data_IF_237490889281
#
_entry.id   IF_237490889281
#
_cell.length_a   1.000
_cell.length_b   1.000
_cell.length_c   1.000
_cell.angle_alpha   90.00
_cell.angle_beta   90.00
_cell.angle_gamma   90.00
#
_symmetry.space_group_name_H-M   'P 1'
#
loop_
_entity.id
_entity.type
_entity.pdbx_description
1 polymer ?
#
# COMPACT_ATOMS: atom_id res chain seq x y z
N UNK A 1 -10.25 -40.89 16.06
CA UNK A 1 -10.01 -42.16 15.55
C UNK A 1 -9.92 -42.97 16.19
N UNK A 2 -10.23 -44.28 15.65
CA UNK A 2 -10.01 -45.70 16.70
C UNK A 2 -9.39 -46.97 15.99
N UNK A 3 -8.29 -47.08 15.70
CA UNK A 3 -8.04 -48.19 14.73
C UNK A 3 -8.57 -49.68 15.09
N UNK A 4 -8.89 -50.20 14.24
CA UNK A 4 -9.74 -51.38 14.28
C UNK A 4 -8.80 -52.60 14.05
N UNK A 5 -8.30 -52.87 12.58
CA UNK A 5 -7.67 -53.72 11.85
C UNK A 5 -6.46 -53.35 11.34
N UNK A 6 -5.14 -53.88 11.44
CA UNK A 6 -4.03 -53.37 10.44
C UNK A 6 -3.21 -54.90 9.81
N UNK A 7 -3.11 -54.72 8.38
CA UNK A 7 -2.42 -55.51 7.84
C UNK A 7 -1.24 -55.02 7.07
N UNK A 8 -0.12 -55.66 7.88
CA UNK A 8 1.26 -55.09 7.42
C UNK A 8 1.74 -56.19 6.03
N UNK A 9 2.36 -56.01 5.48
CA UNK A 9 2.99 -56.71 4.16
C UNK A 9 4.11 -56.07 3.60
N UNK A 10 5.27 -56.92 3.62
CA UNK A 10 6.61 -56.63 3.40
C UNK A 10 6.97 -55.14 4.02
N UNK A 11 6.74 -55.00 4.84
CA UNK A 11 7.30 -53.57 5.00
C UNK A 11 7.91 -53.24 6.39
N UNK A 12 8.98 -52.96 6.62
CA UNK A 12 9.85 -52.27 7.75
C UNK A 12 10.43 -53.65 8.01
N UNK A 13 10.64 -54.36 8.71
CA UNK A 13 11.70 -55.58 9.42
C UNK A 13 10.32 -56.43 9.21
N UNK A 14 9.21 -56.61 8.87
CA UNK A 14 8.16 -57.70 8.37
C UNK A 14 7.77 -57.94 6.93
N UNK A 15 8.91 -58.99 7.03
CA UNK A 15 8.81 -59.67 5.60
C UNK A 15 7.32 -60.41 4.65
N UNK A 16 6.57 -61.10 6.02
CA UNK A 16 5.82 -61.42 5.47
C UNK A 16 4.40 -60.61 5.73
N UNK A 17 3.40 -60.99 5.26
CA UNK A 17 1.97 -60.92 6.30
C UNK A 17 1.60 -60.78 7.71
N UNK A 18 1.20 -59.69 8.36
CA UNK A 18 1.16 -59.64 9.73
C UNK A 18 -0.38 -59.09 9.89
N UNK A 19 -0.80 -59.23 10.80
CA UNK A 19 -2.29 -58.92 10.90
C UNK A 19 -2.65 -58.46 12.45
N UNK A 20 -2.96 -57.25 12.93
CA UNK A 20 -3.25 -57.08 13.96
C UNK A 20 -4.84 -56.91 14.26
N UNK A 21 -5.46 -57.66 14.64
CA UNK A 21 -6.72 -57.08 15.06
C UNK A 21 -6.79 -56.26 16.37
N UNK A 22 -6.92 -55.19 16.72
CA UNK A 22 -7.02 -54.15 17.68
C UNK A 22 -8.63 -54.32 18.39
N UNK A 23 -9.34 -54.79 18.18
CA UNK A 23 -10.44 -55.18 18.83
C UNK A 23 -10.58 -56.56 20.05
N UNK A 24 -9.36 -57.62 19.59
CA UNK A 24 -8.96 -58.08 20.82
C UNK A 24 -8.04 -57.68 21.66
N UNK A 25 -7.86 -56.08 21.83
CA UNK A 25 -6.87 -55.87 23.00
C UNK A 25 -7.62 -55.59 23.89
N UNK A 26 -9.13 -55.16 23.86
CA UNK A 26 -10.05 -54.73 25.22
C UNK A 26 -10.38 -53.62 24.43
N UNK A 27 -11.40 -53.35 25.64
CA UNK A 27 -12.76 -52.29 25.43
C UNK A 27 -12.03 -51.26 26.04
N UNK A 28 -10.89 -50.97 26.70
CA UNK A 28 -10.58 -49.63 27.79
C UNK A 28 -9.49 -48.55 27.14
N UNK A 29 -9.04 -49.13 25.60
CA UNK A 29 -8.15 -48.51 24.62
C UNK A 29 -7.02 -48.05 24.79
N UNK A 30 -6.29 -48.59 25.90
CA UNK A 30 -4.97 -48.66 26.64
C UNK A 30 -4.08 -50.54 26.33
N UNK A 31 -3.14 -50.15 25.65
CA UNK A 31 -2.78 -51.58 24.81
C UNK A 31 -1.00 -51.27 25.71
N UNK A 32 -0.03 -52.14 25.93
CA UNK A 32 1.57 -52.15 26.03
C UNK A 32 1.76 -52.90 25.05
N UNK A 33 2.46 -52.59 23.96
CA UNK A 33 3.20 -52.95 22.96
C UNK A 33 4.36 -53.44 23.46
N UNK A 34 4.91 -54.76 23.77
CA UNK A 34 6.32 -55.21 24.14
C UNK A 34 7.34 -56.25 23.50
N UNK A 35 8.44 -56.28 23.42
CA UNK A 35 9.42 -56.83 22.78
C UNK A 35 10.72 -56.26 22.58
N UNK A 36 11.99 -56.80 21.89
CA UNK A 36 13.60 -56.68 21.75
C UNK A 36 13.26 -54.92 20.82
N UNK A 37 14.35 -54.54 21.07
CA UNK A 37 14.86 -53.57 20.55
C UNK A 37 14.80 -53.89 19.27
N UNK A 38 14.91 -52.92 17.93
CA UNK A 38 14.46 -53.93 16.58
C UNK A 38 13.21 -54.69 16.30
N UNK A 39 12.62 -54.91 16.68
CA UNK A 39 11.21 -56.47 16.95
C UNK A 39 10.05 -55.33 15.82
N UNK A 40 10.19 -53.97 15.85
CA UNK A 40 9.57 -53.74 14.88
C UNK A 40 8.33 -52.69 15.45
N UNK A 41 8.30 -52.39 17.40
CA UNK A 41 7.22 -51.68 17.70
C UNK A 41 6.66 -50.58 16.87
N UNK A 42 7.75 -50.01 16.78
CA UNK A 42 7.78 -48.15 15.95
C UNK A 42 7.24 -48.27 14.70
N UNK A 43 7.49 -49.68 13.94
CA UNK A 43 6.85 -49.76 12.70
C UNK A 43 5.73 -49.88 12.54
N UNK A 44 4.60 -50.46 13.46
CA UNK A 44 3.62 -50.52 13.66
C UNK A 44 2.77 -48.93 13.73
N UNK A 45 3.50 -47.97 14.45
CA UNK A 45 2.63 -46.51 14.26
C UNK A 45 3.68 -46.16 12.90
N UNK A 46 4.12 -46.36 12.47
CA UNK A 46 4.86 -45.94 10.85
C UNK A 46 3.79 -46.59 10.11
N UNK A 47 3.60 -48.11 9.71
CA UNK A 47 2.43 -48.32 9.30
C UNK A 47 0.64 -47.67 9.32
N UNK A 48 0.72 -47.46 9.76
CA UNK A 48 -1.01 -46.48 10.50
C UNK A 48 -0.71 -44.89 10.00
N UNK A 49 0.48 -44.05 9.81
CA UNK A 49 0.72 -43.17 9.32
C UNK A 49 0.54 -42.97 7.90
N UNK A 50 1.51 -44.23 7.57
CA UNK A 50 1.66 -44.45 5.86
C UNK A 50 0.36 -44.67 5.45
N UNK A 51 -0.85 -45.88 6.16
CA UNK A 51 -1.72 -45.70 5.32
C UNK A 51 -2.65 -44.62 5.42
N UNK A 52 -2.65 -43.89 6.57
CA UNK A 52 -3.25 -42.76 6.59
C UNK A 52 -2.73 -41.11 5.65
N UNK A 53 -1.94 -41.50 5.68
CA UNK A 53 -0.88 -40.01 4.84
C UNK A 53 0.42 -40.61 3.58
N UNK A 54 0.16 -41.18 3.71
CA UNK A 54 1.41 -42.16 2.66
C UNK A 54 3.00 -41.71 2.90
N UNK A 55 2.90 -41.06 4.55
CA UNK A 55 4.56 -41.23 4.84
C UNK A 55 4.59 -41.96 5.45
N UNK A 56 6.18 -41.86 6.59
CA UNK A 56 6.20 -42.19 7.72
C UNK A 56 6.07 -41.24 9.58
N UNK A 57 6.29 -42.29 10.08
CA UNK A 57 5.91 -41.01 11.33
C UNK A 57 6.83 -40.19 11.93
N UNK A 58 7.93 -40.42 11.56
CA UNK A 58 9.04 -39.88 11.59
C UNK A 58 9.63 -38.71 10.35
N UNK A 59 9.87 -37.94 10.56
CA UNK A 59 10.30 -37.48 9.02
C UNK A 59 12.03 -37.57 8.37
N UNK A 60 12.59 -38.38 9.12
CA UNK A 60 13.95 -39.16 7.88
C UNK A 60 13.44 -40.36 7.53
N UNK A 61 12.87 -40.69 6.86
CA UNK A 61 12.47 -42.32 6.61
C UNK A 61 11.60 -41.88 5.38
N UNK A 62 11.91 -41.68 3.84
CA UNK A 62 11.20 -41.61 2.43
C UNK A 62 10.20 -42.91 2.19
N UNK A 63 9.24 -42.78 1.69
CA UNK A 63 8.46 -43.77 1.53
C UNK A 63 8.99 -44.82 0.81
N UNK A 64 10.03 -44.44 0.05
CA UNK A 64 10.66 -45.74 -0.42
C UNK A 64 11.49 -46.74 0.57
N UNK A 65 11.42 -46.36 1.25
CA UNK A 65 12.86 -47.01 2.28
C UNK A 65 11.83 -47.66 3.21
N UNK A 66 10.47 -47.95 2.83
CA UNK A 66 9.46 -48.35 4.12
C UNK A 66 9.03 -50.14 3.81
N UNK A 67 10.09 -50.38 2.37
CA UNK A 67 9.51 -51.64 2.10
C UNK A 67 10.93 -52.67 3.07
N UNK A 68 10.25 -53.61 3.03
CA UNK A 68 10.94 -54.84 3.75
C UNK A 68 12.44 -55.21 3.49
N UNK A 69 13.71 -55.26 3.52
CA UNK A 69 14.68 -55.78 3.52
C UNK A 69 14.91 -56.86 3.14
N UNK A 70 13.98 -57.88 3.93
CA UNK A 70 13.86 -59.28 4.27
C UNK A 70 12.90 -59.82 3.43
N UNK A 71 12.04 -59.33 2.32
CA UNK A 71 10.48 -59.75 1.97
C UNK A 71 11.27 -59.84 0.52
N UNK A 72 11.10 -60.62 -0.14
CA UNK A 72 11.21 -61.55 -1.53
C UNK A 72 11.27 -60.48 -2.54
N UNK A 73 11.36 -60.53 -3.58
CA UNK A 73 10.81 -59.83 -5.13
C UNK A 73 9.41 -60.23 -5.57
N UNK A 74 9.09 -61.44 -4.87
CA UNK A 74 8.03 -61.71 -5.35
C UNK A 74 6.90 -61.66 -3.82
N UNK A 75 7.14 -60.97 -3.11
CA UNK A 75 6.15 -60.61 -1.70
C UNK A 75 5.50 -59.33 -1.97
N UNK A 76 4.59 -59.01 -2.18
CA UNK A 76 3.97 -57.37 -1.94
C UNK A 76 4.36 -56.99 -1.04
N UNK A 77 4.28 -55.44 -1.14
CA UNK A 77 4.46 -54.27 -0.23
C UNK A 77 3.41 -53.94 -0.03
N UNK A 78 2.52 -53.50 1.18
CA UNK A 78 1.46 -52.36 1.10
C UNK A 78 0.74 -52.67 3.31
N UNK A 79 0.30 -51.82 2.97
CA UNK A 79 -0.48 -51.78 4.53
C UNK A 79 -1.81 -51.48 4.08
N UNK A 80 -2.75 -51.93 5.44
CA UNK A 80 -4.15 -51.90 5.02
C UNK A 80 -4.56 -51.42 6.16
N UNK A 81 -5.24 -50.72 6.77
CA UNK A 81 -5.72 -49.88 8.11
C UNK A 81 -7.25 -49.56 7.84
N UNK A 82 -7.93 -50.33 8.71
CA UNK A 82 -9.53 -50.40 9.03
C UNK A 82 -9.41 -49.60 10.68
N UNK A 83 -10.46 -48.74 10.02
CA UNK A 83 -10.22 -47.49 11.74
C UNK A 83 -11.81 -47.25 11.61
N UNK A 84 -12.29 -47.03 12.79
CA UNK A 84 -13.49 -46.33 13.14
C UNK A 84 -13.26 -44.25 13.34
N UNK A 85 -14.25 -43.63 12.87
CA UNK A 85 -14.25 -42.47 12.97
C UNK A 85 -15.72 -41.78 12.96
N UNK A 86 -16.32 -40.97 14.01
CA UNK A 86 -17.51 -40.95 14.13
C UNK A 86 -18.50 -41.58 14.08
N UNK A 87 -18.33 -43.04 14.38
CA UNK A 87 -19.52 -43.90 14.74
C UNK A 87 -19.10 -45.50 12.93
N UNK A 88 -18.29 -44.35 12.40
CA UNK A 88 -18.27 -44.89 11.06
C UNK A 88 -17.07 -45.97 10.60
N UNK A 89 -16.66 -47.02 9.43
CA UNK A 89 -15.92 -47.64 9.58
C UNK A 89 -15.32 -46.89 8.07
N UNK A 90 -13.89 -47.27 7.76
CA UNK A 90 -13.22 -46.66 6.48
C UNK A 90 -11.93 -47.77 6.80
N UNK A 91 -11.71 -48.33 5.45
CA UNK A 91 -10.74 -49.00 5.40
C UNK A 91 -9.76 -48.39 4.20
N UNK A 92 -8.31 -47.94 4.45
CA UNK A 92 -7.31 -47.30 3.54
C UNK A 92 -6.22 -48.42 3.32
N UNK A 93 -6.24 -48.73 2.54
CA UNK A 93 -4.76 -49.73 2.05
C UNK A 93 -3.95 -48.79 0.82
N UNK A 94 -2.85 -48.68 1.54
CA UNK A 94 -1.38 -48.15 0.72
C UNK A 94 -0.42 -49.07 -0.02
N UNK A 95 0.36 -48.78 -0.86
CA UNK A 95 1.65 -49.54 -1.32
C UNK A 95 2.42 -48.00 -1.75
N UNK A 96 3.36 -48.75 -0.90
CA UNK A 96 4.53 -47.77 -1.47
C UNK A 96 5.38 -47.70 -2.95
N UNK A 97 6.08 -47.45 -4.17
CA UNK A 97 7.17 -47.79 -4.68
C UNK A 97 7.68 -48.62 -4.50
N UNK A 98 8.33 -49.74 -5.18
CA UNK A 98 8.92 -50.68 -4.95
C UNK A 98 9.37 -51.26 -6.02
N UNK A 99 10.46 -52.32 -5.99
CA UNK A 99 11.01 -53.18 -6.71
C UNK A 99 10.38 -54.78 -7.07
N UNK A 100 10.01 -54.98 -7.96
CA UNK A 100 8.95 -56.67 -8.49
C UNK A 100 9.68 -57.62 -8.76
N UNK A 101 9.55 -58.51 -9.09
CA UNK A 101 9.74 -59.69 -10.24
C UNK A 101 8.99 -58.88 -11.29
N UNK A 102 8.70 -59.23 -12.97
CA UNK A 102 8.19 -59.37 -13.56
C UNK A 102 6.74 -60.25 -13.66
N UNK A 103 6.13 -59.81 -13.98
CA UNK A 103 4.84 -61.30 -13.83
C UNK A 103 5.10 -61.91 -15.35
N UNK A 104 5.34 -61.56 -16.28
CA UNK A 104 5.86 -62.02 -17.35
C UNK A 104 7.35 -62.28 -17.85
N UNK A 105 8.62 -62.78 -18.15
CA UNK A 105 9.28 -62.73 -18.48
C UNK A 105 10.57 -62.81 -17.05
N UNK A 106 11.75 -62.79 -17.89
CA UNK A 106 13.04 -62.62 -16.33
C UNK A 106 13.20 -61.43 -16.30
N UNK A 107 13.27 -60.31 -15.03
CA UNK A 107 14.02 -59.84 -14.63
C UNK A 107 12.90 -58.85 -13.51
N UNK A 108 13.41 -57.35 -13.06
CA UNK A 108 13.11 -56.54 -12.07
C UNK A 108 12.19 -55.72 -12.92
N UNK A 109 10.77 -55.39 -12.30
CA UNK A 109 10.09 -54.17 -12.78
C UNK A 109 9.99 -53.54 -11.77
N UNK A 110 9.39 -52.05 -11.71
CA UNK A 110 9.17 -51.05 -10.43
C UNK A 110 7.53 -51.05 -10.07
N UNK A 111 7.10 -51.63 -9.15
CA UNK A 111 5.60 -51.07 -9.13
C UNK A 111 5.28 -50.06 -8.54
N UNK A 112 4.88 -48.90 -9.20
CA UNK A 112 4.13 -47.48 -8.45
C UNK A 112 3.56 -47.73 -7.58
N UNK A 113 3.72 -46.50 -6.68
CA UNK A 113 2.80 -46.13 -5.44
C UNK A 113 1.44 -46.13 -5.61
N UNK A 114 1.06 -46.93 -4.75
CA UNK A 114 -0.95 -46.72 -5.01
C UNK A 114 -1.36 -47.04 -3.95
N UNK A 115 -2.67 -46.40 -3.95
CA UNK A 115 -3.77 -46.27 -2.67
C UNK A 115 -5.06 -46.19 -2.73
N UNK A 116 -5.96 -46.95 -1.96
CA UNK A 116 -7.69 -46.66 -1.76
C UNK A 116 -8.05 -46.95 -0.80
N UNK A 117 -9.27 -46.27 -0.78
CA UNK A 117 -9.93 -45.65 0.63
C UNK A 117 -11.33 -46.82 0.21
N UNK A 118 -11.99 -47.35 0.92
CA UNK A 118 -13.50 -47.69 1.22
C UNK A 118 -14.25 -46.88 1.98
N UNK A 119 -15.32 -46.97 1.93
CA UNK A 119 -16.19 -45.88 2.40
C UNK A 119 -17.22 -46.79 3.34
N UNK A 120 -17.95 -46.78 4.34
CA UNK A 120 -18.76 -47.00 5.05
C UNK A 120 -20.37 -47.96 4.22
N UNK A 121 -20.35 -46.82 3.13
CA UNK A 121 -21.05 -47.26 2.31
C UNK A 121 -21.03 -47.93 0.81
N UNK A 122 -19.69 -48.40 0.95
CA UNK A 122 -19.07 -49.47 0.19
C UNK A 122 -18.28 -48.76 -1.52
N UNK A 123 -18.44 -47.37 -1.28
CA UNK A 123 -17.68 -46.54 -2.46
C UNK A 123 -16.29 -46.53 -2.12
N UNK A 124 -15.83 -46.38 -2.98
CA UNK A 124 -14.17 -46.11 -3.77
C UNK A 124 -13.72 -45.33 -4.11
N UNK A 125 -12.16 -44.64 -3.26
CA UNK A 125 -11.38 -43.48 -3.96
C UNK A 125 -10.44 -44.47 -3.95
N UNK A 126 -9.74 -44.03 -5.19
CA UNK A 126 -8.57 -44.32 -6.18
C UNK A 126 -7.55 -43.57 -6.48
N UNK A 127 -6.07 -43.68 -6.74
CA UNK A 127 -5.27 -42.67 -6.87
C UNK A 127 -5.16 -41.61 -5.17
N UNK A 128 -3.84 -41.54 -5.54
CA UNK A 128 -2.95 -40.77 -4.16
C UNK A 128 -3.39 -39.18 -3.92
N UNK A 129 -3.38 -38.57 -4.61
CA UNK A 129 -3.73 -37.44 -4.36
C UNK A 129 -5.77 -37.44 -3.80
N UNK A 130 -5.93 -38.26 -4.60
CA UNK A 130 -7.74 -37.96 -4.31
C UNK A 130 -7.76 -38.76 -2.68
N UNK A 131 -7.19 -39.79 -2.47
CA UNK A 131 -7.03 -40.66 -1.09
C UNK A 131 -6.34 -39.98 0.13
N UNK A 132 -5.81 -39.12 -0.09
CA UNK A 132 -5.27 -37.84 0.04
C UNK A 132 -5.80 -37.11 0.81
N UNK A 133 -6.65 -36.39 -0.21
CA UNK A 133 -8.23 -35.19 0.26
C UNK A 133 -9.02 -36.04 1.20
N UNK A 134 -9.27 -36.90 0.69
CA UNK A 134 -10.29 -37.89 1.65
C UNK A 134 -10.23 -37.98 2.92
N UNK A 135 -9.12 -39.26 3.42
CA UNK A 135 -8.51 -38.99 4.73
C UNK A 135 -8.35 -37.80 5.32
N UNK A 136 -7.97 -36.99 4.74
CA UNK A 136 -7.65 -35.62 5.47
C UNK A 136 -9.52 -34.67 5.58
N UNK A 137 -10.11 -34.82 5.12
CA UNK A 137 -11.47 -34.39 4.96
C UNK A 137 -11.96 -35.48 5.62
N UNK A 138 -11.87 -37.00 6.26
CA UNK A 138 -11.89 -37.28 7.49
C UNK A 138 -11.43 -37.49 8.54
N UNK A 139 -10.53 -37.12 8.42
CA UNK A 139 -10.03 -37.18 10.05
C UNK A 139 -9.77 -35.59 10.86
N UNK A 140 -9.85 -34.45 9.62
CA UNK A 140 -9.72 -33.59 9.78
C UNK A 140 -8.58 -32.63 10.17
N UNK A 141 -7.66 -33.75 10.65
CA UNK A 141 -5.69 -33.23 10.86
C UNK A 141 -5.12 -33.77 9.46
N UNK A 142 -4.17 -32.45 9.69
CA UNK A 142 -2.62 -33.15 8.54
C UNK A 142 -1.78 -34.12 9.79
N UNK A 143 -0.69 -34.85 8.73
CA UNK A 143 0.10 -35.68 8.79
C UNK A 143 0.96 -35.35 10.49
N UNK A 144 1.60 -34.06 9.81
CA UNK A 144 2.45 -33.25 11.07
C UNK A 144 1.35 -33.31 12.40
N UNK A 145 -0.18 -32.70 12.74
CA UNK A 145 -0.55 -32.83 13.24
C UNK A 145 -1.22 -34.08 14.26
N UNK A 146 -1.25 -34.75 13.17
CA UNK A 146 -1.90 -36.72 13.31
C UNK A 146 -0.18 -36.62 13.81
N UNK A 147 1.11 -36.70 14.00
CA UNK A 147 2.33 -37.05 14.81
C UNK A 147 2.34 -36.39 15.78
N UNK A 148 2.25 -35.32 15.76
CA UNK A 148 1.91 -34.46 17.03
C UNK A 148 1.17 -34.52 18.07
N UNK A 149 -0.45 -35.37 17.81
CA UNK A 149 -1.09 -35.02 18.69
C UNK A 149 -1.27 -37.03 19.34
N UNK A 150 -1.34 -37.62 18.11
CA UNK A 150 -1.62 -39.16 18.06
C UNK A 150 -0.92 -39.63 18.92
N UNK A 151 0.86 -39.31 18.23
CA UNK A 151 1.98 -40.39 18.14
C UNK A 151 3.41 -39.31 19.20
N UNK A 152 3.13 -39.59 20.52
CA UNK A 152 4.16 -38.99 21.10
C UNK A 152 5.39 -40.31 20.50
N UNK A 153 6.20 -40.21 19.71
CA UNK A 153 7.56 -40.43 19.25
C UNK A 153 8.51 -39.87 19.94
N UNK A 154 9.32 -41.54 20.70
CA UNK A 154 10.59 -41.32 21.68
C UNK A 154 11.42 -40.20 21.49
N UNK A 155 11.30 -39.19 22.17
CA UNK A 155 12.22 -37.30 21.99
C UNK A 155 11.16 -36.49 21.49
N UNK A 156 9.82 -36.39 20.89
CA UNK A 156 8.86 -35.62 20.52
C UNK A 156 8.05 -34.89 22.06
N UNK A 157 7.87 -36.03 22.96
CA UNK A 157 7.53 -35.47 24.25
C UNK A 157 8.18 -34.57 25.02
N UNK A 158 9.32 -34.76 24.77
CA UNK A 158 10.52 -33.90 25.81
C UNK A 158 10.43 -32.23 24.90
N UNK A 159 10.44 -32.25 23.78
CA UNK A 159 10.30 -31.25 23.04
C UNK A 159 9.01 -30.14 23.13
N UNK A 160 7.75 -31.27 23.66
CA UNK A 160 6.38 -30.44 23.89
C UNK A 160 6.76 -29.85 24.95
N UNK A 161 7.35 -31.04 26.42
CA UNK A 161 7.41 -30.40 28.11
C UNK A 161 8.33 -29.64 28.17
N UNK A 162 9.64 -29.18 27.28
CA UNK A 162 10.75 -28.78 27.43
C UNK A 162 10.70 -27.03 26.60
N UNK A 163 9.81 -27.16 25.12
CA UNK A 163 9.16 -25.85 24.55
C UNK A 163 8.72 -24.69 25.02
N UNK A 164 9.41 -23.72 25.07
CA UNK A 164 8.97 -22.53 25.39
C UNK A 164 7.38 -21.99 25.15
N UNK A 165 7.04 -20.76 25.66
CA UNK A 165 5.56 -20.68 25.71
C UNK A 165 5.46 -19.88 24.29
N UNK A 166 6.22 -19.25 23.72
CA UNK A 166 6.26 -19.42 22.38
C UNK A 166 6.26 -20.44 21.26
N UNK A 167 6.67 -21.15 21.48
CA UNK A 167 6.58 -22.74 20.71
C UNK A 167 5.85 -23.73 20.93
N UNK A 168 5.03 -23.60 22.44
CA UNK A 168 4.26 -24.44 22.70
C UNK A 168 3.08 -23.54 22.20
N UNK A 169 2.57 -22.23 21.83
CA UNK A 169 1.50 -21.59 21.27
C UNK A 169 1.43 -21.83 20.30
N UNK A 170 2.85 -22.24 19.26
CA UNK A 170 3.02 -22.55 17.65
C UNK A 170 2.27 -23.22 17.67
N UNK A 171 2.58 -24.92 18.35
CA UNK A 171 2.10 -26.58 18.64
C UNK A 171 0.63 -26.22 18.91
N UNK A 172 0.09 -25.68 19.62
CA UNK A 172 -1.20 -25.12 19.61
C UNK A 172 -2.29 -24.93 18.77
N UNK A 173 -1.23 -23.68 17.64
CA UNK A 173 -2.11 -23.32 16.81
C UNK A 173 -2.34 -23.96 15.60
N UNK A 174 -1.24 -24.66 15.36
CA UNK A 174 -1.10 -25.81 14.22
C UNK A 174 -2.47 -27.12 14.92
N UNK A 175 -2.31 -27.64 15.82
CA UNK A 175 -3.25 -28.22 16.00
C UNK A 175 -4.82 -28.02 16.31
N UNK A 176 -5.12 -27.06 16.71
CA UNK A 176 -6.54 -26.30 16.33
C UNK A 176 -6.53 -25.41 15.39
N UNK A 177 -5.89 -25.50 14.50
CA UNK A 177 -5.95 -24.75 13.34
C UNK A 177 -6.63 -23.26 13.55
N UNK A 178 -6.05 -22.68 14.27
CA UNK A 178 -6.44 -21.29 14.72
C UNK A 178 -5.46 -20.40 13.79
N UNK A 179 -4.68 -20.68 12.92
CA UNK A 179 -4.03 -19.65 11.84
C UNK A 179 -5.00 -18.94 10.95
N UNK A 180 -6.17 -19.15 10.79
CA UNK A 180 -6.52 -18.44 10.47
C UNK A 180 -7.31 -16.86 10.80
N UNK A 181 -7.45 -17.42 12.25
CA UNK A 181 -7.39 -16.10 13.33
C UNK A 181 -6.34 -15.46 13.86
N UNK A 182 -4.93 -16.04 13.77
CA UNK A 182 -3.69 -15.41 13.75
C UNK A 182 -3.73 -14.63 12.39
N UNK A 183 -4.10 -15.19 11.36
CA UNK A 183 -3.83 -13.83 9.77
C UNK A 183 -5.03 -13.01 10.04
N UNK A 184 -6.21 -12.93 10.13
CA UNK A 184 -6.79 -12.37 10.35
C UNK A 184 -6.52 -11.13 11.63
N UNK A 185 -6.12 -11.55 12.61
CA UNK A 185 -5.59 -10.53 13.71
C UNK A 185 -4.22 -9.97 13.02
N UNK A 186 -3.32 -9.98 12.19
CA UNK A 186 -2.21 -9.63 11.96
C UNK A 186 -2.90 -8.18 10.52
N UNK A 187 -3.63 -9.11 9.82
CA UNK A 187 -4.25 -8.25 8.61
C UNK A 187 -5.08 -6.67 9.27
N UNK A 188 -6.36 -7.59 10.44
CA UNK A 188 -6.33 -6.37 11.29
C UNK A 188 -5.82 -5.45 11.95
N UNK A 189 -4.38 -5.55 12.78
CA UNK A 189 -3.57 -4.72 12.35
C UNK A 189 -2.96 -3.99 11.71
N UNK A 190 -2.38 -4.53 10.69
CA UNK A 190 -2.02 -4.11 9.45
C UNK A 190 -3.10 -2.55 8.88
N UNK A 191 -4.20 -2.88 8.93
CA UNK A 191 -4.93 -1.75 8.60
C UNK A 191 -5.72 -1.09 9.35
N UNK A 192 -5.40 -1.32 11.01
CA UNK A 192 -5.55 -0.50 11.45
C UNK A 192 -4.37 0.44 12.07
N UNK A 193 -2.91 0.14 11.55
CA UNK A 193 -2.60 0.84 11.27
C UNK A 193 -2.03 1.98 10.15
N UNK A 194 -2.45 1.93 9.28
CA UNK A 194 -2.58 2.28 7.58
C UNK A 194 -3.84 3.12 8.08
N UNK A 195 -4.89 2.92 8.48
CA UNK A 195 -5.88 4.59 9.28
C UNK A 195 -5.10 5.13 10.24
N UNK A 196 -4.51 4.88 11.13
CA UNK A 196 -3.74 5.32 11.74
C UNK A 196 -2.88 6.46 11.28
N UNK A 197 -2.29 6.13 10.40
CA UNK A 197 -1.43 7.23 9.84
C UNK A 197 -1.75 7.68 8.75
N UNK A 198 -2.66 7.26 8.43
CA UNK A 198 -3.73 8.50 7.34
C UNK A 198 -3.98 9.66 8.30
N UNK A 199 -5.07 8.89 9.40
CA UNK A 199 -5.73 9.93 10.44
C UNK A 199 -4.62 11.17 10.63
N UNK A 200 -3.22 10.82 11.30
CA UNK A 200 -2.18 11.37 11.46
C UNK A 200 -1.40 12.68 10.26
N UNK A 201 -1.34 11.66 9.27
CA UNK A 201 -1.19 12.73 8.33
C UNK A 201 -2.13 13.72 7.63
N UNK A 202 -3.45 13.11 7.90
CA UNK A 202 -4.78 14.44 7.63
C UNK A 202 -4.56 15.56 8.85
N UNK A 203 -4.09 14.85 9.93
CA UNK A 203 -3.88 15.73 11.38
C UNK A 203 -3.31 17.05 11.21
N UNK A 204 -1.70 16.37 10.93
CA UNK A 204 -0.45 17.02 10.55
C UNK A 204 -0.99 18.17 9.60
N UNK A 205 -1.30 17.57 7.89
CA UNK A 205 -2.22 18.53 7.08
C UNK A 205 -3.12 19.81 7.60
N UNK A 206 -3.81 19.51 8.30
CA UNK A 206 -5.06 20.23 9.00
C UNK A 206 -4.17 21.48 9.42
N UNK A 207 -3.42 20.86 11.29
CA UNK A 207 -2.20 21.60 11.61
C UNK A 207 -1.24 22.53 10.96
N UNK A 208 -1.00 22.16 9.79
CA UNK A 208 -0.03 23.08 8.89
C UNK A 208 -0.79 24.13 8.17
N UNK A 209 -2.16 23.88 8.23
CA UNK A 209 -2.79 25.06 7.28
C UNK A 209 -3.15 25.94 7.85
N UNK A 210 -3.86 25.54 9.27
CA UNK A 210 -3.93 26.45 10.54
C UNK A 210 -3.17 27.25 10.83
N UNK A 211 -1.49 26.63 11.38
CA UNK A 211 -0.32 27.88 10.90
C UNK A 211 -0.32 28.71 10.15
N UNK A 212 -0.28 27.96 8.87
CA UNK A 212 -0.22 29.38 8.05
C UNK A 212 -1.68 30.23 7.75
N UNK A 213 -2.52 30.67 9.00
CA UNK A 213 -3.53 31.59 8.77
C UNK A 213 -2.78 32.69 9.20
N UNK A 214 -2.85 33.68 8.25
CA UNK A 214 -2.28 35.07 9.13
C UNK A 214 -3.41 35.91 9.17
N UNK A 215 -3.46 36.69 10.38
CA UNK A 215 -4.72 37.09 10.75
C UNK A 215 -4.43 38.89 11.46
N UNK A 216 -4.63 39.83 11.45
CA UNK A 216 -4.23 40.99 11.62
C UNK A 216 -4.40 40.78 13.51
N UNK A 217 -3.39 41.38 14.47
CA UNK A 217 -3.80 41.50 15.73
C UNK A 217 -5.06 41.94 16.19
N UNK A 218 -5.47 43.05 15.00
CA UNK A 218 -6.94 43.78 15.43
C UNK A 218 -8.08 43.50 14.63
N UNK A 219 -8.00 42.63 14.53
CA UNK A 219 -9.06 41.39 13.37
C UNK A 219 -10.38 40.94 14.92
N UNK A 220 -11.60 41.41 14.63
CA UNK A 220 -12.40 40.33 15.10
C UNK A 220 -12.51 39.15 15.48
N UNK A 221 -11.53 38.53 14.73
CA UNK A 221 -11.48 36.91 14.65
C UNK A 221 -10.34 36.80 15.46
N UNK A 222 -9.24 37.41 15.26
CA UNK A 222 -7.92 37.29 16.17
C UNK A 222 -7.78 36.53 17.44
N UNK A 223 -8.48 36.52 18.09
CA UNK A 223 -9.17 35.10 19.69
C UNK A 223 -9.33 33.91 18.74
N UNK A 224 -10.03 33.92 18.06
CA UNK A 224 -10.82 32.39 17.35
C UNK A 224 -9.22 31.95 16.75
N UNK A 225 -8.96 32.81 15.90
CA UNK A 225 -7.48 32.10 14.84
C UNK A 225 -6.22 31.88 15.85
N UNK A 226 -6.31 32.21 17.34
CA UNK A 226 -5.30 32.31 18.03
C UNK A 226 -6.10 30.83 18.84
N UNK A 227 -7.22 30.37 19.51
CA UNK A 227 -7.63 29.36 19.26
C UNK A 227 -7.11 28.00 18.73
N UNK A 228 -7.50 28.43 17.31
CA UNK A 228 -7.13 27.51 16.22
C UNK A 228 -6.03 26.97 16.29
N UNK A 229 -4.84 28.28 16.29
CA UNK A 229 -3.37 27.76 16.37
C UNK A 229 -2.87 26.90 17.65
N UNK A 230 -3.10 26.98 18.51
CA UNK A 230 -3.56 26.19 20.25
C UNK A 230 -4.17 25.14 19.85
N UNK A 231 -4.66 24.46 18.60
CA UNK A 231 -5.79 22.94 18.11
C UNK A 231 -6.35 22.98 19.57
N UNK A 232 -6.76 24.33 20.04
CA UNK A 232 -8.17 24.09 21.02
C UNK A 232 -9.87 24.21 20.47
N UNK A 233 -9.86 24.40 18.84
CA UNK A 233 -10.95 24.13 18.11
C UNK A 233 -11.42 22.89 17.18
N UNK A 234 -12.72 22.13 17.42
CA UNK A 234 -12.65 21.51 16.46
C UNK A 234 -12.48 21.47 15.14
N UNK A 235 -11.99 20.78 14.13
CA UNK A 235 -11.99 21.12 12.81
C UNK A 235 -13.38 21.69 12.17
N UNK A 236 -14.21 21.06 12.60
CA UNK A 236 -15.69 21.87 11.87
C UNK A 236 -15.87 23.22 12.06
N UNK A 237 -15.50 23.89 13.45
CA UNK A 237 -15.27 25.23 14.08
C UNK A 237 -13.94 25.82 12.86
N UNK A 238 -13.07 25.73 13.16
CA UNK A 238 -12.01 26.25 12.09
C UNK A 238 -12.40 26.13 10.64
N UNK A 239 -12.64 25.56 10.06
CA UNK A 239 -13.63 25.25 8.62
C UNK A 239 -14.51 26.34 8.90
N UNK A 240 -15.29 26.56 9.69
CA UNK A 240 -16.48 28.10 9.67
C UNK A 240 -15.68 29.56 9.76
N UNK A 241 -14.50 29.35 11.04
CA UNK A 241 -13.74 30.49 10.79
C UNK A 241 -12.82 30.52 9.69
N UNK A 242 -12.56 30.10 8.99
CA UNK A 242 -11.89 30.14 7.47
C UNK A 242 -12.68 31.03 6.75
N UNK A 243 -13.83 30.26 6.70
CA UNK A 243 -14.95 30.96 5.43
C UNK A 243 -15.59 31.99 5.90
N UNK A 244 -15.99 32.55 7.25
CA UNK A 244 -15.91 34.08 7.72
C UNK A 244 -14.58 35.02 7.26
N UNK A 245 -13.48 34.29 7.30
CA UNK A 245 -12.07 35.07 7.20
C UNK A 245 -12.09 35.19 5.58
N UNK A 246 -12.36 34.85 4.71
CA UNK A 246 -11.99 34.67 3.38
C UNK A 246 -13.07 35.67 3.05
N UNK A 247 -14.54 35.49 3.95
CA UNK A 247 -15.54 36.45 3.46
C UNK A 247 -15.56 37.75 3.79
N UNK A 248 -14.57 38.20 4.59
CA UNK A 248 -14.18 39.34 5.59
C UNK A 248 -12.83 39.95 4.27
N UNK A 249 -12.03 39.03 4.08
CA UNK A 249 -10.56 39.36 3.14
C UNK A 249 -11.35 39.63 1.97
N UNK A 250 -12.71 38.97 1.40
CA UNK A 250 -12.60 39.57 0.12
C UNK A 250 -13.99 40.90 -0.31
N UNK A 251 -14.35 40.99 0.88
CA UNK A 251 -15.19 42.42 0.83
C UNK A 251 -14.58 43.26 1.29
N UNK A 252 -13.06 43.16 1.81
CA UNK A 252 -12.00 44.35 1.82
C UNK A 252 -11.27 44.39 0.15
N UNK A 253 -11.13 43.10 -0.38
CA UNK A 253 -10.62 43.09 -1.43
C UNK A 253 -11.02 44.31 -2.44
N UNK A 254 -12.32 43.92 -2.61
CA UNK A 254 -13.70 44.32 -3.07
C UNK A 254 -13.11 45.68 -2.60
N UNK A 255 -13.68 46.28 -1.62
CA UNK A 255 -13.44 47.99 -1.23
C UNK A 255 -11.78 48.38 -1.37
N UNK A 256 -11.02 48.33 -1.30
CA UNK A 256 -9.77 48.74 -1.75
C UNK A 256 -9.32 48.36 -2.99
N UNK A 257 -10.05 47.60 -3.50
CA UNK A 257 -9.80 47.69 -5.54
C UNK A 257 -10.97 49.35 -5.39
N UNK A 258 -12.20 49.08 -5.38
CA UNK A 258 -13.27 50.39 -5.46
C UNK A 258 -11.87 51.16 -5.27
N UNK A 259 -11.23 51.68 -4.32
CA UNK A 259 -10.41 53.01 -4.08
C UNK A 259 -9.38 52.90 -4.67
N UNK A 260 -8.89 52.18 -4.69
CA UNK A 260 -7.80 52.18 -5.73
C UNK A 260 -8.21 52.75 -6.90
N UNK A 261 -9.62 51.82 -8.03
CA UNK A 261 -9.87 52.79 -9.24
C UNK A 261 -10.35 53.91 -9.16
N UNK A 262 -10.50 54.30 -8.10
CA UNK A 262 -11.37 56.13 -7.83
C UNK A 262 -9.86 56.59 -7.81
N UNK A 263 -8.94 56.26 -7.22
CA UNK A 263 -7.73 57.53 -6.75
C UNK A 263 -6.78 56.89 -8.25
N UNK A 264 -6.78 56.26 -9.09
CA UNK A 264 -6.10 56.10 -10.25
C UNK A 264 -7.02 56.92 -11.62
N UNK A 265 -8.16 56.64 -11.39
CA UNK A 265 -9.54 58.46 -11.90
C UNK A 265 -9.10 59.60 -11.95
N UNK A 266 -8.98 59.56 -10.61
CA UNK A 266 -8.64 61.43 -9.88
C UNK A 266 -7.13 61.79 -10.06
N UNK A 267 -5.94 60.60 -10.02
CA UNK A 267 -5.00 60.93 -10.76
C UNK A 267 -4.78 61.16 -12.03
N UNK A 268 -5.52 60.53 -12.77
CA UNK A 268 -5.71 60.52 -14.40
C UNK A 268 -5.97 61.99 -14.66
N UNK A 269 -7.46 62.56 -14.13
CA UNK A 269 -8.16 64.12 -13.89
C UNK A 269 -6.47 65.07 -13.67
N UNK A 270 -6.04 64.55 -12.75
CA UNK A 270 -4.59 65.51 -12.30
C UNK A 270 -3.62 65.74 -13.24
N UNK A 271 -3.12 64.72 -13.91
CA UNK A 271 -2.21 64.42 -14.78
C UNK A 271 -2.83 65.24 -16.24
N UNK A 272 -3.98 65.17 -16.55
CA UNK A 272 -4.50 65.55 -17.90
C UNK A 272 -4.88 67.20 -17.61
N UNK A 273 -4.93 67.31 -16.18
CA UNK A 273 -4.99 68.65 -16.26
C UNK A 273 -4.27 69.79 -16.04
N UNK A 274 -3.02 68.91 -15.79
CA UNK A 274 -1.42 69.02 -15.38
C UNK A 274 -1.19 69.54 -16.69
N UNK A 275 -1.14 68.61 -17.81
CA UNK A 275 -0.73 68.78 -18.97
C UNK A 275 -1.30 69.61 -19.86
N UNK A 276 -2.47 69.83 -19.62
CA UNK A 276 -3.25 70.76 -20.03
C UNK A 276 -2.72 72.38 -19.57
N UNK A 277 -2.03 72.41 -18.48
CA UNK A 277 -1.63 73.64 -17.97
C UNK A 277 -0.45 74.10 -18.51
N UNK A 278 0.13 72.91 -18.23
CA UNK A 278 1.51 73.23 -18.77
C UNK A 278 1.80 73.19 -20.76
N UNK A 279 0.82 72.69 -21.32
CA UNK A 279 0.50 73.48 -22.97
C UNK A 279 0.33 74.76 -23.09
N UNK A 280 -1.18 75.26 -21.73
CA UNK A 280 -1.32 76.13 -21.48
C UNK A 280 -0.11 77.45 -21.72
N UNK A 281 0.50 77.15 -20.34
CA UNK A 281 1.72 78.09 -20.08
C UNK A 281 3.08 78.04 -21.02
N UNK A 282 3.31 76.94 -22.30
CA UNK A 282 3.94 76.75 -23.12
C UNK A 282 3.43 77.95 -24.41
N UNK A 283 2.00 78.15 -24.80
CA UNK A 283 1.65 78.68 -25.78
C UNK A 283 1.20 80.47 -25.09
N UNK A 284 1.18 80.23 -23.83
CA UNK A 284 1.16 81.48 -23.41
C UNK A 284 3.03 82.41 -23.53
N UNK A 285 3.73 81.48 -23.19
CA UNK A 285 5.08 81.83 -23.27
C UNK A 285 5.52 82.18 -25.13
N UNK A 286 4.73 81.86 -25.41
CA UNK A 286 5.50 81.69 -26.86
C UNK A 286 4.82 82.87 -27.77
N UNK A 287 3.37 82.72 -27.27
CA UNK A 287 2.66 84.62 -27.80
C UNK A 287 3.47 85.38 -27.02
N UNK A 288 3.93 85.07 -25.91
CA UNK A 288 4.60 86.69 -25.31
C UNK A 288 6.06 86.65 -25.87
N UNK A 289 6.73 85.87 -26.40
CA UNK A 289 8.21 86.35 -27.60
C UNK A 289 7.37 86.13 -28.76
N UNK A 290 6.39 86.03 -29.63
CA UNK A 290 5.82 86.55 -30.93
C UNK A 290 5.48 88.18 -30.44
N UNK A 291 5.16 88.49 -29.49
CA UNK A 291 4.78 89.71 -28.77
C UNK A 291 5.51 91.04 -29.06
N UNK A 292 6.95 90.25 -28.42
CA UNK A 292 8.28 91.01 -28.12
C UNK A 292 8.88 90.78 -29.81
N UNK A 293 8.62 89.91 -30.52
CA UNK A 293 9.79 90.05 -31.86
C UNK A 293 8.44 90.68 -32.57
N UNK A 294 7.28 90.93 -32.86
CA UNK A 294 6.61 91.97 -33.45
C UNK A 294 6.63 93.56 -33.01
N UNK A 295 6.39 93.66 -32.13
CA UNK A 295 7.58 94.73 -31.18
C UNK A 295 8.56 95.30 -31.57
N UNK A 296 9.98 94.69 -31.89
CA UNK A 296 11.15 94.34 -32.20
C UNK A 296 10.72 95.12 -34.22
N UNK A 297 10.38 94.14 -34.91
CA UNK A 297 10.24 94.68 -36.15
C UNK A 297 9.11 96.03 -36.61
N UNK A 298 7.93 96.33 -35.81
CA UNK A 298 7.33 97.36 -35.77
C UNK A 298 8.34 98.80 -35.24
N UNK A 299 9.40 98.38 -34.21
CA UNK A 299 10.29 99.38 -33.94
C UNK A 299 11.34 99.64 -35.43
N UNK A 300 11.59 98.58 -35.68
CA UNK A 300 12.58 98.70 -36.79
C UNK A 300 11.97 99.01 -38.34
N UNK A 301 10.76 98.93 -38.70
CA UNK A 301 9.83 99.55 -39.63
C UNK A 301 10.02 101.05 -39.37
N UNK A 302 9.48 101.68 -37.84
CA UNK A 302 9.57 102.80 -37.78
C UNK A 302 10.73 103.50 -38.24
N UNK A 303 12.18 103.27 -37.71
CA UNK A 303 13.14 103.36 -38.04
C UNK A 303 13.48 103.60 -39.43
N UNK A 304 13.30 102.68 -40.41
CA UNK A 304 13.35 102.55 -41.85
C UNK A 304 12.23 103.22 -42.31
N UNK A 305 11.39 103.75 -41.57
CA UNK A 305 10.19 105.06 -42.38
C UNK A 305 10.67 105.95 -42.04
N UNK A 306 11.37 106.43 -40.60
CA UNK A 306 11.75 107.70 -40.82
C UNK A 306 12.96 108.11 -41.27
N UNK A 307 13.93 106.84 -41.59
CA UNK A 307 15.43 107.55 -41.98
C UNK A 307 14.78 107.15 -43.55
N UNK A 308 13.65 107.04 -44.54
CA UNK A 308 13.22 107.01 -45.68
C UNK A 308 12.92 107.97 -46.31
N UNK A 309 12.07 108.93 -44.90
CA UNK A 309 11.77 109.96 -45.09
C UNK A 309 12.36 111.02 -45.27
N UNK A 310 13.90 110.58 -44.31
CA UNK A 310 14.60 111.59 -44.14
C UNK A 310 15.54 111.72 -45.32
N UNK A 311 15.89 110.59 -46.37
CA UNK A 311 16.68 110.43 -47.25
C UNK A 311 15.40 111.52 -48.57
N UNK A 312 13.97 111.10 -48.29
CA UNK A 312 13.21 111.80 -49.49
C UNK A 312 13.38 113.32 -48.98
N UNK A 313 13.24 113.78 -47.55
CA UNK A 313 14.05 115.22 -47.47
C UNK A 313 14.98 116.27 -48.27
N UNK A 314 16.16 115.07 -48.23
CA UNK A 314 17.83 115.26 -48.92
C UNK A 314 17.85 115.13 -49.98
N UNK A 315 16.69 114.84 -51.00
CA UNK A 315 16.73 114.28 -52.04
C UNK A 315 16.65 115.84 -53.14
N UNK A 316 15.98 116.62 -52.32
CA UNK A 316 15.86 117.67 -53.55
C UNK A 316 16.84 118.82 -53.78
N UNK A 317 17.87 118.77 -52.45
CA UNK A 317 19.15 119.18 -52.27
C UNK A 317 19.85 118.60 -52.92
N UNK A 318 19.64 117.50 -53.16
CA UNK A 318 20.86 116.90 -53.82
C UNK A 318 20.66 117.28 -55.44
N UNK A 319 19.41 116.81 -55.69
CA UNK A 319 18.97 117.03 -57.04
C UNK A 319 19.88 118.68 -57.70
N UNK A 320 19.47 119.27 -56.50
CA UNK A 320 19.71 120.92 -56.97
C UNK A 320 21.04 121.06 -56.65
N UNK A 321 21.76 120.37 -55.77
CA UNK A 321 23.84 120.10 -56.00
C UNK A 321 24.13 119.19 -57.08
N UNK A 322 23.47 118.58 -57.70
CA UNK A 322 23.99 117.58 -58.83
C UNK A 322 23.34 118.14 -60.31
N UNK A 323 22.35 119.66 -60.02
CA UNK A 323 22.48 120.42 -61.40
C UNK A 323 23.24 121.53 -61.40
N UNK A 324 23.87 122.20 -60.00
CA UNK A 324 25.11 122.83 -59.84
C UNK A 324 26.38 122.41 -60.40
N UNK A 325 26.70 121.19 -60.20
CA UNK A 325 27.94 121.26 -60.48
C UNK A 325 27.89 120.54 -61.82
N UNK A 326 26.62 119.81 -62.48
CA UNK A 326 26.67 119.57 -64.28
C UNK A 326 26.29 120.77 -65.06
N UNK A 327 26.82 122.25 -64.45
CA UNK A 327 26.70 123.55 -64.99
C UNK A 327 28.25 123.83 -64.92
N UNK A 328 29.29 123.29 -63.90
CA UNK A 328 30.61 124.29 -64.24
C UNK A 328 31.41 123.30 -64.81
#
# INVERSE_FOLDING_TARGET
MRPLNLTIAGFGPYADVQELDFTKLGQRGLYLITGDTGAGKTTIFDAITFALFGEASGGDRSADMLRSKYAGLDAPTYVELTFAYDGKEYTVRRSPEYERKKARGVGITRQAADAQLTYPDGRVVTKLKEVDRAVRDIIGVSREQFAQVAMISQGSFRQLLQADTKQRQKIFRDIFGTGLYVSLQEELKERAAQVKLRRDQAAAGIRQFVESIVCDGEDPLAMEVARAWGGSLPTAEVARLLEKLLAQDTARQEELTGQSQQTDREMERVVAGLTQAQTRQRAQQALAARNQEEGQWTAYLAQLTASLEQARATLPEQEQLTRQIGRA
#
